data_IF_159246289417
#
_entry.id   IF_159246289417
#
_cell.length_a   1.000
_cell.length_b   1.000
_cell.length_c   1.000
_cell.angle_alpha   90.00
_cell.angle_beta   90.00
_cell.angle_gamma   90.00
#
_symmetry.space_group_name_H-M   'P 1'
#
loop_
_entity.id
_entity.type
_entity.pdbx_description
1 polymer ?
#
# COMPACT_ATOMS: atom_id res chain seq x y z
N UNK A 1 11.91 -43.16 10.57
CA UNK A 1 11.57 -42.58 9.29
C UNK A 1 10.12 -42.30 8.97
N UNK A 2 9.81 -41.04 8.99
CA UNK A 2 8.50 -40.26 9.03
C UNK A 2 8.09 -40.51 7.45
N UNK A 3 6.85 -40.48 7.03
CA UNK A 3 6.91 -41.26 5.45
C UNK A 3 7.03 -39.91 5.07
N UNK A 4 7.17 -39.67 3.59
CA UNK A 4 7.43 -38.49 2.98
C UNK A 4 6.15 -37.93 3.01
N UNK A 5 4.71 -38.35 2.81
CA UNK A 5 3.20 -38.18 3.07
C UNK A 5 3.13 -37.31 3.99
N UNK A 6 3.85 -37.33 5.36
CA UNK A 6 3.72 -36.87 6.66
C UNK A 6 4.11 -35.58 7.13
N UNK A 7 5.52 -35.48 6.28
CA UNK A 7 6.23 -34.50 5.79
C UNK A 7 5.01 -33.55 5.33
N UNK A 8 5.07 -34.08 4.23
CA UNK A 8 3.99 -32.46 2.95
C UNK A 8 2.53 -31.63 4.33
N UNK A 9 2.27 -33.00 4.66
CA UNK A 9 1.08 -32.51 5.59
C UNK A 9 1.26 -31.46 6.55
N UNK A 10 2.61 -31.41 7.20
CA UNK A 10 3.33 -30.73 8.43
C UNK A 10 3.43 -29.33 7.94
N UNK A 11 4.15 -29.24 6.62
CA UNK A 11 4.72 -28.40 5.96
C UNK A 11 3.40 -27.63 5.15
N UNK A 12 2.33 -27.99 4.80
CA UNK A 12 1.12 -27.55 4.48
C UNK A 12 0.56 -26.84 5.64
N UNK A 13 0.11 -27.58 6.59
CA UNK A 13 -0.27 -26.89 7.96
C UNK A 13 0.71 -25.69 8.70
N UNK A 14 2.08 -25.82 8.54
CA UNK A 14 2.61 -24.93 9.12
C UNK A 14 2.87 -23.75 8.07
N UNK A 15 2.60 -23.94 7.13
CA UNK A 15 2.70 -22.66 5.89
C UNK A 15 1.11 -22.35 5.88
N UNK A 16 0.04 -22.82 5.96
CA UNK A 16 -1.47 -21.96 6.63
C UNK A 16 -1.53 -21.25 7.60
N UNK A 17 -0.62 -21.75 8.96
CA UNK A 17 -1.00 -20.63 9.47
C UNK A 17 0.56 -19.99 9.77
N UNK A 18 1.18 -20.10 9.10
CA UNK A 18 2.12 -18.75 9.00
C UNK A 18 1.45 -17.99 8.06
N UNK A 19 0.84 -18.23 7.02
CA UNK A 19 0.40 -17.18 5.99
C UNK A 19 -0.72 -16.80 6.63
N UNK A 20 -1.70 -17.10 7.84
CA UNK A 20 -2.90 -16.85 8.69
C UNK A 20 -2.48 -15.80 9.03
N UNK A 21 -1.17 -15.67 10.14
CA UNK A 21 -0.77 -14.96 10.80
C UNK A 21 -0.10 -13.81 9.88
N UNK A 22 0.38 -14.02 9.33
CA UNK A 22 1.33 -13.40 8.15
C UNK A 22 0.54 -12.49 7.21
N UNK A 23 -0.79 -12.93 6.80
CA UNK A 23 -1.93 -12.30 6.41
C UNK A 23 -2.93 -11.44 6.92
N UNK A 24 -3.07 -12.14 8.81
CA UNK A 24 -3.97 -11.10 9.55
C UNK A 24 -3.19 -9.93 10.37
N UNK A 25 -1.86 -9.79 10.20
CA UNK A 25 -1.38 -8.97 10.43
C UNK A 25 -0.76 -8.08 9.26
N UNK A 26 -0.22 -8.51 8.24
CA UNK A 26 0.34 -7.63 6.77
C UNK A 26 -1.17 -7.51 6.43
N UNK A 27 -1.38 -5.52 6.51
CA UNK A 27 -2.88 -4.88 5.83
C UNK A 27 -2.54 -5.34 4.66
N UNK A 28 -3.35 -6.65 3.86
CA UNK A 28 -3.77 -6.55 2.67
C UNK A 28 -4.30 -4.72 2.40
N UNK A 29 -3.60 -4.24 1.03
CA UNK A 29 -4.53 -3.05 0.97
C UNK A 29 -5.97 -3.55 0.33
N UNK A 30 -7.08 -3.28 0.42
CA UNK A 30 -8.19 -4.07 -0.09
C UNK A 30 -7.65 -4.27 -1.95
N UNK A 31 -8.14 -5.02 -2.54
CA UNK A 31 -8.11 -4.95 -4.43
C UNK A 31 -8.83 -4.01 -4.77
N UNK A 32 -9.75 -3.40 -4.27
CA UNK A 32 -10.83 -2.18 -4.47
C UNK A 32 -9.80 -0.99 -4.74
N UNK A 33 -9.17 -0.94 -3.58
CA UNK A 33 -7.97 0.55 -3.48
C UNK A 33 -6.95 0.33 -4.57
N UNK A 34 -7.02 -0.46 -5.23
CA UNK A 34 -5.89 -0.49 -5.96
C UNK A 34 -6.12 -0.27 -7.42
N UNK A 35 -7.29 -0.06 -7.69
CA UNK A 35 -7.91 -0.03 -9.10
C UNK A 35 -8.53 1.79 -8.76
N UNK A 36 -8.62 2.45 -7.56
CA UNK A 36 -9.31 3.78 -7.11
C UNK A 36 -7.37 4.42 -6.70
N UNK A 37 -6.91 4.46 -6.00
CA UNK A 37 -5.22 5.16 -6.00
C UNK A 37 -5.33 5.90 -7.46
N UNK A 38 -4.68 7.27 -6.98
CA UNK A 38 -4.53 7.92 -8.00
C UNK A 38 -3.15 7.23 -8.57
N UNK A 39 -2.19 7.63 -9.72
CA UNK A 39 -1.52 7.10 -10.63
C UNK A 39 -0.32 7.14 -9.86
N UNK A 40 0.50 8.27 -9.08
CA UNK A 40 1.18 7.99 -8.16
C UNK A 40 1.16 7.25 -6.51
N UNK A 41 0.42 6.53 -6.21
CA UNK A 41 -0.06 5.80 -5.59
C UNK A 41 0.13 3.94 -5.52
N UNK A 42 -0.99 3.83 -6.99
CA UNK A 42 -0.97 2.78 -7.12
C UNK A 42 0.87 2.28 -7.69
N UNK A 43 0.66 0.60 -6.96
CA UNK A 43 2.19 0.02 -7.24
C UNK A 43 1.28 -1.38 -7.58
N UNK A 44 1.78 -1.40 -9.12
CA UNK A 44 1.19 -2.74 -9.26
C UNK A 44 2.59 -3.92 -8.91
N UNK A 45 1.99 -4.70 -8.38
CA UNK A 45 2.48 -6.24 -8.16
C UNK A 45 2.71 -6.88 -9.26
N UNK A 46 2.12 -6.41 -10.45
CA UNK A 46 1.85 -7.67 -11.30
C UNK A 46 2.06 -6.61 -12.58
N UNK A 47 3.30 -6.58 -13.60
CA UNK A 47 3.54 -6.29 -14.29
C UNK A 47 3.69 -4.91 -14.58
N UNK A 48 4.40 -3.93 -14.06
CA UNK A 48 5.31 -3.26 -14.07
C UNK A 48 5.04 -1.57 -13.31
N UNK A 49 6.58 -1.77 -12.32
CA UNK A 49 6.72 -0.69 -11.37
C UNK A 49 7.37 0.60 -12.19
N UNK A 50 7.01 1.80 -12.35
CA UNK A 50 7.24 2.70 -12.98
C UNK A 50 7.23 3.50 -12.01
N UNK A 51 7.99 3.79 -11.11
CA UNK A 51 7.96 5.25 -10.34
C UNK A 51 8.61 6.26 -11.31
N UNK A 52 7.87 7.25 -11.37
CA UNK A 52 8.41 8.84 -12.63
C UNK A 52 8.33 8.98 -10.77
N UNK A 53 9.56 9.36 -10.75
CA UNK A 53 9.58 10.30 -9.36
C UNK A 53 9.38 11.99 -9.45
N UNK A 54 8.38 12.32 -8.94
CA UNK A 54 8.07 13.19 -8.62
C UNK A 54 8.53 14.50 -8.96
N UNK A 55 8.31 15.24 -10.34
CA UNK A 55 9.15 16.33 -10.71
C UNK A 55 9.50 17.19 -9.29
N UNK A 56 10.77 16.73 -8.40
CA UNK A 56 11.26 17.50 -7.40
C UNK A 56 11.31 19.64 -8.04
N UNK A 57 9.88 19.90 -7.39
CA UNK A 57 10.27 21.36 -7.75
C UNK A 57 11.09 21.77 -8.14
N UNK A 58 11.40 22.24 -9.22
CA UNK A 58 12.88 23.25 -9.47
C UNK A 58 12.98 24.35 -8.55
N UNK A 59 11.61 25.04 -7.85
CA UNK A 59 11.30 26.19 -6.72
C UNK A 59 12.20 26.03 -5.89
N UNK A 60 12.83 25.05 -5.24
CA UNK A 60 13.06 24.61 -3.66
C UNK A 60 14.71 24.66 -3.32
N UNK A 61 15.42 24.79 -4.76
CA UNK A 61 16.82 24.82 -4.47
C UNK A 61 17.17 26.33 -5.41
N UNK A 62 15.85 26.94 -4.94
CA UNK A 62 16.80 28.56 -5.82
C UNK A 62 16.24 29.67 -4.24
N UNK A 63 17.03 28.96 -3.10
CA UNK A 63 17.08 30.73 -1.80
C UNK A 63 18.01 29.92 -1.44
N UNK A 64 19.21 29.91 -1.34
CA UNK A 64 20.13 31.24 -1.26
C UNK A 64 21.29 31.26 -1.83
N UNK A 65 21.23 31.97 -2.81
CA UNK A 65 22.41 32.25 -3.95
C UNK A 65 22.94 33.80 -3.53
N UNK A 66 23.43 34.03 -2.38
CA UNK A 66 23.72 35.29 -2.08
C UNK A 66 25.53 35.04 -1.69
N UNK A 67 25.97 35.27 -3.18
CA UNK A 67 27.48 35.87 -2.85
C UNK A 67 28.74 34.90 -2.51
N UNK A 68 29.14 34.23 -3.18
CA UNK A 68 30.59 34.24 -3.62
C UNK A 68 30.75 32.90 -4.58
N UNK A 69 31.52 34.02 -5.93
CA UNK A 69 31.73 33.45 -7.19
C UNK A 69 33.02 32.58 -7.05
N UNK A 70 32.99 31.58 -6.45
CA UNK A 70 34.04 30.72 -6.27
C UNK A 70 33.99 29.25 -8.12
N UNK A 71 35.22 30.48 -8.43
CA UNK A 71 35.57 29.96 -9.85
C UNK A 71 36.37 28.55 -10.13
N UNK A 72 35.64 27.30 -9.43
CA UNK A 72 36.71 26.01 -9.42
C UNK A 72 35.76 24.96 -9.82
N UNK A 73 34.47 25.20 -9.88
CA UNK A 73 33.40 24.24 -9.82
C UNK A 73 32.41 23.94 -11.05
N UNK A 74 33.06 24.13 -12.59
CA UNK A 74 32.24 23.61 -13.38
C UNK A 74 33.01 22.60 -14.63
N UNK A 75 34.03 21.79 -14.02
CA UNK A 75 34.44 20.98 -15.09
C UNK A 75 33.72 19.29 -14.63
N UNK A 76 32.89 19.26 -13.76
CA UNK A 76 32.76 17.78 -13.14
C UNK A 76 31.12 17.57 -13.00
N UNK A 77 30.44 19.05 -13.77
CA UNK A 77 28.76 19.25 -14.52
C UNK A 77 28.68 17.84 -15.36
N UNK A 78 29.78 17.76 -16.44
CA UNK A 78 29.38 17.09 -17.84
C UNK A 78 29.76 15.47 -17.66
N UNK A 79 29.96 14.92 -16.19
CA UNK A 79 30.07 13.35 -16.28
C UNK A 79 28.88 13.09 -15.54
N UNK A 80 28.28 13.93 -15.01
CA UNK A 80 26.85 13.22 -13.57
C UNK A 80 25.74 13.18 -14.67
N UNK A 81 25.10 11.76 -14.59
CA UNK A 81 23.97 11.41 -15.04
C UNK A 81 22.57 11.75 -13.83
N UNK A 82 21.31 12.98 -14.38
CA UNK A 82 20.52 12.73 -14.02
C UNK A 82 20.00 11.72 -13.21
N UNK A 83 19.26 11.13 -12.44
CA UNK A 83 18.28 10.18 -12.23
C UNK A 83 17.04 10.11 -12.63
N UNK A 84 16.66 11.86 -12.48
CA UNK A 84 15.24 12.00 -12.77
C UNK A 84 14.78 11.62 -13.91
N UNK A 85 16.04 11.41 -14.80
CA UNK A 85 15.90 11.65 -16.45
C UNK A 85 15.32 9.94 -17.12
N UNK A 86 15.52 8.69 -15.76
CA UNK A 86 15.73 7.52 -15.87
C UNK A 86 14.06 7.18 -14.88
N UNK A 87 13.42 5.98 -15.22
CA UNK A 87 12.58 5.40 -14.45
C UNK A 87 13.05 3.88 -13.97
N UNK A 88 13.25 3.47 -12.89
CA UNK A 88 13.21 2.20 -12.54
C UNK A 88 12.06 1.18 -12.71
N UNK A 89 12.61 -0.01 -13.03
CA UNK A 89 11.67 -1.22 -13.03
C UNK A 89 11.99 -2.41 -12.75
N UNK A 90 11.29 -3.12 -11.61
CA UNK A 90 11.32 -4.03 -11.13
C UNK A 90 11.71 -5.10 -12.18
N UNK A 91 12.74 -5.76 -12.87
CA UNK A 91 12.95 -6.88 -13.59
C UNK A 91 12.40 -8.40 -13.05
N UNK A 92 13.44 -8.55 -12.10
CA UNK A 92 13.12 -10.25 -11.50
C UNK A 92 13.88 -10.40 -10.20
N UNK A 93 14.02 -11.52 -9.83
CA UNK A 93 14.82 -11.94 -8.31
C UNK A 93 15.64 -12.90 -8.85
N UNK A 94 16.60 -12.91 -8.06
CA UNK A 94 17.37 -14.41 -7.91
C UNK A 94 18.54 -14.89 -6.83
N UNK A 95 18.64 -16.18 -6.92
CA UNK A 95 19.44 -16.65 -5.54
C UNK A 95 20.39 -17.27 -6.77
N UNK A 96 21.69 -16.80 -6.27
CA UNK A 96 23.38 -17.26 -6.73
C UNK A 96 23.54 -18.00 -5.57
N UNK A 97 24.00 -19.07 -5.23
CA UNK A 97 25.45 -19.55 -4.89
C UNK A 97 26.75 -19.20 -4.90
N UNK A 98 26.91 -18.40 -4.12
CA UNK A 98 28.12 -17.96 -3.79
C UNK A 98 29.12 -17.92 -2.73
N UNK A 99 30.59 -18.08 -2.95
CA UNK A 99 31.65 -18.34 -2.09
C UNK A 99 31.22 -17.18 -0.86
N UNK A 100 31.37 -17.89 0.44
CA UNK A 100 31.28 -17.38 1.74
C UNK A 100 32.41 -17.74 2.52
N UNK A 101 33.26 -16.87 3.04
CA UNK A 101 34.29 -16.85 3.90
C UNK A 101 34.12 -17.60 5.56
N UNK A 102 33.00 -16.84 5.53
CA UNK A 102 32.43 -17.70 6.99
C UNK A 102 31.98 -19.31 6.91
N UNK A 103 31.63 -19.77 5.81
CA UNK A 103 31.38 -20.90 5.40
C UNK A 103 32.37 -21.83 4.88
N UNK A 104 33.49 -21.08 4.46
CA UNK A 104 34.99 -21.47 4.41
C UNK A 104 35.73 -22.18 5.40
N UNK A 105 35.55 -21.72 7.04
CA UNK A 105 36.27 -21.34 7.70
C UNK A 105 35.50 -22.73 8.82
N UNK A 106 34.30 -23.02 8.35
CA UNK A 106 34.51 -24.19 9.54
C UNK A 106 32.83 -24.71 8.99
N UNK A 107 32.29 -24.12 8.14
CA UNK A 107 31.39 -24.86 7.38
C UNK A 107 30.90 -26.21 7.10
N UNK A 108 29.84 -26.35 6.61
CA UNK A 108 29.87 -28.19 6.09
C UNK A 108 29.57 -27.69 4.82
N UNK A 109 28.96 -26.50 3.64
CA UNK A 109 29.28 -26.15 2.99
C UNK A 109 30.24 -25.04 2.35
N UNK A 110 31.08 -24.34 1.53
CA UNK A 110 31.66 -23.37 1.10
C UNK A 110 30.55 -22.01 0.51
N UNK A 111 29.95 -22.49 0.10
CA UNK A 111 29.02 -21.70 -0.47
C UNK A 111 27.66 -20.99 0.42
N UNK A 112 27.11 -19.83 -0.13
CA UNK A 112 25.81 -19.46 0.43
C UNK A 112 24.96 -19.29 -0.50
N UNK A 113 23.68 -18.62 -0.35
CA UNK A 113 22.94 -18.54 -1.12
C UNK A 113 22.41 -16.91 -0.93
N UNK A 114 22.94 -16.50 -2.01
CA UNK A 114 22.78 -14.59 -2.17
C UNK A 114 21.69 -14.82 -2.68
N UNK A 115 20.45 -13.75 -1.97
CA UNK A 115 19.24 -13.68 -2.88
C UNK A 115 19.32 -12.10 -3.50
N UNK A 116 19.27 -11.84 -4.93
CA UNK A 116 19.00 -10.28 -5.23
C UNK A 116 17.80 -10.04 -6.48
N UNK A 117 17.14 -8.82 -6.23
CA UNK A 117 16.35 -8.17 -6.74
C UNK A 117 16.98 -7.03 -8.00
N UNK A 118 16.86 -7.18 -9.29
CA UNK A 118 17.39 -6.92 -10.31
C UNK A 118 15.84 -6.06 -10.98
N UNK A 119 16.81 -4.74 -11.04
CA UNK A 119 16.24 -3.66 -11.19
C UNK A 119 16.89 -3.00 -12.95
N UNK A 120 16.05 -2.66 -13.67
CA UNK A 120 16.12 -1.61 -15.00
C UNK A 120 16.21 -0.35 -15.15
N UNK A 121 16.90 0.40 -15.24
CA UNK A 121 16.86 2.03 -15.29
C UNK A 121 16.83 2.46 -17.01
N UNK A 122 15.54 2.49 -17.31
CA UNK A 122 14.95 2.99 -18.39
C UNK A 122 14.62 4.59 -18.50
N UNK A 123 15.48 5.21 -20.09
CA UNK A 123 15.63 6.54 -20.21
C UNK A 123 14.01 6.32 -20.03
N UNK A 124 13.10 7.60 -19.04
CA UNK A 124 12.08 8.06 -18.82
C UNK A 124 10.78 7.86 -19.81
N UNK A 125 10.78 8.38 -21.11
CA UNK A 125 10.29 8.47 -22.47
C UNK A 125 10.26 7.23 -23.40
N UNK A 126 11.41 5.92 -22.71
CA UNK A 126 11.23 4.97 -23.64
C UNK A 126 10.57 3.62 -22.17
N UNK A 127 10.52 4.23 -20.79
CA UNK A 127 9.90 3.30 -19.87
C UNK A 127 8.47 3.20 -20.07
N UNK A 128 7.61 2.59 -20.71
CA UNK A 128 6.62 2.18 -20.36
C UNK A 128 5.82 0.60 -20.16
N UNK A 129 4.40 0.62 -19.53
CA UNK A 129 4.04 -0.45 -19.45
C UNK A 129 3.69 -1.59 -20.11
N UNK A 130 4.09 -1.45 -21.60
CA UNK A 130 3.49 -2.27 -22.46
C UNK A 130 4.96 -3.23 -22.79
N UNK A 131 6.29 -2.65 -22.38
CA UNK A 131 7.50 -3.60 -22.73
C UNK A 131 7.44 -4.29 -20.83
N UNK A 132 7.69 -5.65 -20.61
CA UNK A 132 7.25 -6.56 -19.23
C UNK A 132 9.00 -5.71 -18.53
N UNK A 133 9.66 -5.53 -19.38
CA UNK A 133 10.98 -4.73 -18.54
C UNK A 133 11.07 -3.22 -18.90
N UNK A 134 10.06 -2.52 -19.00
CA UNK A 134 10.37 -1.18 -19.03
C UNK A 134 10.82 -0.70 -20.60
N UNK A 135 11.69 -0.91 -21.30
CA UNK A 135 12.53 -0.83 -22.53
C UNK A 135 13.76 -2.26 -22.79
N UNK A 136 14.00 -1.90 -23.84
CA UNK A 136 14.66 -2.66 -24.55
C UNK A 136 15.98 -2.54 -24.94
N UNK A 137 16.48 -1.21 -25.08
CA UNK A 137 17.27 -0.47 -25.63
C UNK A 137 17.94 0.68 -24.50
N UNK A 138 19.31 0.62 -24.28
CA UNK A 138 19.92 2.18 -23.81
C UNK A 138 20.06 1.91 -22.40
N UNK A 139 19.19 1.03 -21.13
CA UNK A 139 19.06 0.53 -20.61
C UNK A 139 20.37 0.39 -19.93
N UNK A 140 20.04 0.29 -18.32
CA UNK A 140 21.32 0.15 -17.42
C UNK A 140 20.40 -0.93 -16.33
N UNK A 141 20.99 -1.82 -16.02
CA UNK A 141 20.59 -3.01 -14.58
C UNK A 141 21.48 -2.89 -13.86
N UNK A 142 21.10 -2.79 -12.32
CA UNK A 142 21.32 -2.64 -11.34
C UNK A 142 20.80 -3.35 -10.24
N UNK A 143 21.78 -4.17 -9.59
CA UNK A 143 21.49 -5.47 -8.34
C UNK A 143 21.36 -4.68 -7.27
N UNK A 144 20.24 -5.33 -6.11
CA UNK A 144 20.58 -5.07 -4.92
C UNK A 144 20.27 -6.29 -4.15
N UNK A 145 20.57 -6.31 -2.81
CA UNK A 145 20.41 -7.64 -2.04
C UNK A 145 18.88 -7.38 -1.81
N UNK A 146 18.29 -8.75 -1.75
CA UNK A 146 16.78 -8.86 -1.67
C UNK A 146 15.86 -8.53 -0.11
N UNK A 147 17.09 -8.45 0.91
CA UNK A 147 16.90 -7.82 2.19
C UNK A 147 17.01 -6.28 2.44
N UNK A 148 17.70 -5.74 1.52
CA UNK A 148 17.70 -4.45 1.39
C UNK A 148 16.72 -4.06 0.65
N UNK A 149 16.36 -4.79 -0.46
CA UNK A 149 14.94 -4.16 -1.35
C UNK A 149 13.67 -4.13 -0.53
N UNK A 150 13.46 -5.60 0.15
CA UNK A 150 12.13 -5.49 1.25
C UNK A 150 12.61 -4.29 2.36
N UNK A 151 13.32 -3.82 2.95
CA UNK A 151 13.45 -2.76 3.96
C UNK A 151 13.36 -1.28 3.30
N UNK A 152 13.74 -1.38 2.03
CA UNK A 152 13.47 0.52 1.48
C UNK A 152 12.11 -0.12 1.03
N UNK A 153 11.41 -1.04 0.35
CA UNK A 153 10.33 -1.18 -0.05
C UNK A 153 9.19 -1.25 1.29
N UNK A 154 9.84 -1.48 2.11
CA UNK A 154 8.94 -1.54 3.63
C UNK A 154 8.56 -0.18 3.79
N UNK A 155 9.30 0.63 3.73
CA UNK A 155 9.59 1.99 4.32
C UNK A 155 8.75 2.93 3.43
N UNK A 156 8.68 2.47 1.85
CA UNK A 156 8.00 3.05 0.86
C UNK A 156 6.76 3.10 1.22
N UNK A 157 6.52 1.62 1.59
CA UNK A 157 4.98 1.27 1.85
C UNK A 157 4.15 1.94 3.13
N UNK A 158 5.19 1.97 3.89
CA UNK A 158 4.47 2.26 5.17
C UNK A 158 4.28 4.10 5.45
N UNK A 159 5.10 4.77 4.28
CA UNK A 159 4.93 6.48 3.61
C UNK A 159 3.52 6.79 2.79
N UNK A 160 3.79 5.81 1.79
CA UNK A 160 2.42 5.66 1.05
C UNK A 160 1.46 5.45 1.56
N UNK A 161 1.15 4.16 2.93
CA UNK A 161 -0.15 4.24 3.70
C UNK A 161 0.14 5.82 4.16
N UNK A 162 0.96 6.02 5.33
CA UNK A 162 0.44 7.24 5.54
C UNK A 162 0.17 8.51 4.50
N UNK A 163 0.44 8.73 3.74
CA UNK A 163 0.22 9.74 2.88
C UNK A 163 -1.49 9.82 2.23
N UNK A 164 -1.64 8.69 2.16
CA UNK A 164 -3.03 7.70 2.16
C UNK A 164 -3.95 8.36 3.31
N UNK A 165 -3.63 7.96 4.28
CA UNK A 165 -4.65 8.20 5.34
C UNK A 165 -4.45 9.79 5.34
N UNK A 166 -3.44 10.43 5.50
CA UNK A 166 -3.60 12.33 5.71
C UNK A 166 -4.37 12.81 4.45
N UNK A 167 -4.27 12.09 3.56
CA UNK A 167 -5.04 12.87 2.18
C UNK A 167 -6.70 12.36 2.58
N UNK A 168 -6.87 11.09 3.21
CA UNK A 168 -8.47 10.85 3.07
C UNK A 168 -9.17 11.13 4.60
N UNK A 169 -8.44 11.86 5.03
CA UNK A 169 -8.80 12.58 6.47
C UNK A 169 -9.19 13.81 6.03
N UNK A 170 -8.29 14.44 5.23
CA UNK A 170 -8.81 16.11 4.57
C UNK A 170 -9.81 15.92 3.72
N UNK A 171 -9.91 15.18 3.03
CA UNK A 171 -10.76 14.78 2.07
C UNK A 171 -12.13 14.38 2.61
N UNK A 172 -12.17 13.82 3.54
CA UNK A 172 -13.79 13.40 4.54
C UNK A 172 -13.93 14.72 5.29
N UNK A 173 -12.76 14.94 5.69
CA UNK A 173 -12.91 16.79 6.43
C UNK A 173 -13.99 17.51 5.98
N UNK A 174 -13.36 17.74 4.45
CA UNK A 174 -14.04 18.38 3.64
C UNK A 174 -15.69 18.13 2.96
N UNK A 175 -15.62 16.84 2.78
CA UNK A 175 -17.39 16.30 2.51
C UNK A 175 -18.43 16.54 3.40
N UNK A 176 -17.85 16.23 4.75
CA UNK A 176 -18.42 16.44 6.22
C UNK A 176 -18.55 18.38 5.92
N UNK A 177 -17.80 18.88 6.14
CA UNK A 177 -18.16 20.53 6.09
C UNK A 177 -18.95 20.79 5.08
N UNK A 178 -19.08 20.72 3.60
CA UNK A 178 -19.40 21.19 2.60
C UNK A 178 -21.21 21.00 2.30
N UNK A 179 -20.96 19.44 2.59
CA UNK A 179 -22.48 18.92 2.22
C UNK A 179 -23.14 18.22 3.02
N UNK A 180 -22.34 18.19 4.85
CA UNK A 180 -22.91 17.28 6.05
C UNK A 180 -23.68 18.39 6.63
N UNK A 181 -23.81 19.68 6.34
CA UNK A 181 -24.57 20.53 6.96
C UNK A 181 -25.87 21.11 6.02
N UNK A 182 -26.29 20.66 4.87
CA UNK A 182 -26.83 20.46 3.98
C UNK A 182 -28.22 20.11 4.37
N UNK A 183 -27.95 18.94 5.06
CA UNK A 183 -29.31 18.37 5.24
C UNK A 183 -30.12 19.03 6.41
N UNK A 184 -29.59 19.50 7.18
CA UNK A 184 -30.35 20.46 8.77
C UNK A 184 -31.18 21.06 8.01
N UNK A 185 -31.41 21.93 6.86
CA UNK A 185 -32.31 23.13 6.67
C UNK A 185 -33.48 22.72 6.09
N UNK A 186 -33.44 21.35 5.43
CA UNK A 186 -34.94 21.12 4.93
C UNK A 186 -35.73 19.50 5.51
N UNK A 187 -35.72 19.68 6.80
CA UNK A 187 -36.02 19.45 8.21
C UNK A 187 -36.78 19.93 8.62
N UNK A 188 -37.04 21.37 8.42
CA UNK A 188 -37.30 22.25 9.47
C UNK A 188 -38.52 23.07 9.20
N UNK A 189 -39.43 22.57 8.65
CA UNK A 189 -41.15 22.89 8.33
C UNK A 189 -42.41 22.08 8.44
N UNK A 190 -41.99 20.85 8.86
CA UNK A 190 -43.29 20.41 8.25
C UNK A 190 -43.83 19.52 9.57
N UNK A 191 -43.38 19.83 10.82
CA UNK A 191 -43.75 19.34 12.27
C UNK A 191 -44.71 19.91 12.61
N UNK A 192 -45.03 21.31 12.07
CA UNK A 192 -46.47 21.96 12.77
C UNK A 192 -48.07 21.58 12.54
N UNK A 193 -48.45 20.37 11.92
CA UNK A 193 -49.52 20.09 11.50
C UNK A 193 -50.05 18.80 12.54
N UNK A 194 -51.29 18.92 13.34
CA UNK A 194 -52.13 17.69 13.56
C UNK A 194 -51.70 16.89 15.13
N UNK A 195 -52.07 17.76 16.06
CA UNK A 195 -52.97 17.01 16.80
C UNK A 195 -54.25 18.22 17.80
N UNK A 196 -54.96 18.36 16.52
CA UNK A 196 -56.60 19.72 16.97
C UNK A 196 -57.44 18.58 16.07
N UNK A 197 -57.85 17.47 17.13
CA UNK A 197 -59.36 16.58 16.18
C UNK A 197 -60.28 17.42 17.05
N UNK A 198 -61.16 17.99 16.24
CA UNK A 198 -62.69 18.40 16.24
C UNK A 198 -62.83 20.29 16.92
N UNK A 199 -63.53 20.93 16.43
CA UNK A 199 -64.89 20.89 15.53
C UNK A 199 -64.96 22.01 14.99
N UNK A 200 -66.26 22.22 14.23
CA UNK A 200 -66.89 23.14 14.05
C UNK A 200 -66.09 24.01 12.35
N UNK A 201 -66.96 24.02 11.45
CA UNK A 201 -67.78 24.69 10.22
C UNK A 201 -67.28 25.46 10.30
N UNK A 202 -67.42 26.07 8.70
CA UNK A 202 -67.33 27.40 8.30
C UNK A 202 -66.71 27.95 7.33
N UNK A 203 -66.95 28.05 6.32
CA UNK A 203 -67.00 28.95 4.95
C UNK A 203 -66.02 29.64 4.30
N UNK A 204 -65.77 29.26 3.23
CA UNK A 204 -64.73 30.20 2.28
C UNK A 204 -63.32 31.03 1.97
N UNK A 205 -62.97 30.65 1.24
CA UNK A 205 -62.30 31.69 -0.27
C UNK A 205 -60.72 31.14 0.38
N UNK A 206 -59.56 31.73 -0.18
CA UNK A 206 -59.29 31.81 -1.46
C UNK A 206 -58.57 30.52 -2.33
N UNK A 207 -59.17 30.66 -3.81
CA UNK A 207 -57.93 29.49 -4.52
C UNK A 207 -57.45 31.39 -5.45
N UNK A 208 -56.07 30.90 -5.66
CA UNK A 208 -55.45 31.85 -6.42
C UNK A 208 -53.60 30.93 -6.14
N UNK A 209 -54.09 29.87 -7.44
CA UNK A 209 -53.38 30.43 -8.48
C UNK A 209 -51.76 30.89 -8.71
N UNK A 210 -50.71 30.07 -8.88
CA UNK A 210 -49.50 30.19 -9.60
C UNK A 210 -48.15 30.22 -8.59
N UNK A 211 -46.80 29.20 -8.72
CA UNK A 211 -46.76 28.78 -9.88
C UNK A 211 -45.95 27.32 -10.04
N UNK A 212 -46.33 26.47 -10.81
CA UNK A 212 -45.75 25.16 -11.14
C UNK A 212 -43.99 25.49 -11.78
N UNK A 213 -43.07 24.92 -11.11
CA UNK A 213 -42.02 25.25 -12.26
C UNK A 213 -42.56 23.56 -11.85
N UNK A 214 -42.17 23.30 -13.78
CA UNK A 214 -42.18 21.76 -14.21
C UNK A 214 -40.47 21.97 -14.19
N UNK A 215 -40.01 20.66 -12.94
CA UNK A 215 -38.91 19.96 -13.11
C UNK A 215 -39.58 18.90 -14.28
N UNK A 216 -38.47 18.91 -15.05
CA UNK A 216 -38.61 18.07 -16.50
C UNK A 216 -38.43 16.95 -16.50
N UNK A 217 -38.92 15.95 -15.90
CA UNK A 217 -39.26 14.26 -15.50
C UNK A 217 -38.48 13.38 -16.32
N UNK A 218 -38.50 14.08 -17.81
CA UNK A 218 -38.02 13.30 -18.97
C UNK A 218 -36.42 13.67 -19.13
N UNK A 219 -35.83 14.01 -18.53
CA UNK A 219 -34.41 13.60 -18.56
C UNK A 219 -34.19 12.40 -17.71
N UNK A 220 -33.54 11.52 -18.25
CA UNK A 220 -33.67 10.02 -18.30
C UNK A 220 -32.13 9.68 -16.97
N UNK A 221 -32.52 8.12 -16.62
CA UNK A 221 -31.66 7.52 -15.34
C UNK A 221 -30.21 7.84 -15.45
N UNK A 222 -29.60 9.01 -16.53
CA UNK A 222 -27.99 9.09 -16.54
C UNK A 222 -26.75 9.98 -15.38
N UNK A 223 -27.44 8.82 -14.10
CA UNK A 223 -26.20 9.15 -13.08
C UNK A 223 -26.85 10.35 -12.75
N UNK A 224 -27.36 10.64 -11.76
CA UNK A 224 -26.74 11.76 -10.58
C UNK A 224 -25.33 11.71 -9.67
N UNK A 225 -24.33 12.11 -10.77
CA UNK A 225 -23.19 12.08 -9.97
C UNK A 225 -23.26 12.65 -8.78
N UNK A 226 -22.97 12.14 -7.77
CA UNK A 226 -23.14 12.22 -6.32
C UNK A 226 -21.78 13.23 -5.95
N UNK A 227 -21.85 14.63 -6.52
CA UNK A 227 -20.98 15.90 -6.31
C UNK A 227 -20.17 15.66 -4.92
N UNK A 228 -19.02 14.83 -4.65
CA UNK A 228 -18.34 14.67 -3.53
C UNK A 228 -17.17 16.02 -4.02
N UNK A 229 -16.98 16.86 -2.59
CA UNK A 229 -15.56 17.72 -2.56
C UNK A 229 -14.30 17.27 -3.12
N UNK A 230 -14.26 15.73 -2.58
CA UNK A 230 -13.08 14.94 -3.14
C UNK A 230 -13.25 14.13 -4.29
N UNK A 231 -12.10 13.86 -4.94
CA UNK A 231 -11.98 13.57 -6.45
C UNK A 231 -11.46 11.89 -5.90
N UNK A 232 -11.46 11.42 -4.70
CA UNK A 232 -11.14 10.06 -4.81
C UNK A 232 -11.96 9.80 -3.20
N UNK A 233 -13.69 9.97 -2.88
CA UNK A 233 -14.33 9.81 -2.02
C UNK A 233 -14.36 8.75 -2.00
N UNK A 234 -14.85 7.51 -2.66
CA UNK A 234 -15.11 6.10 -3.01
C UNK A 234 -13.76 5.36 -2.31
N UNK A 235 -13.06 6.07 -2.74
CA UNK A 235 -11.68 5.61 -2.09
C UNK A 235 -11.03 5.70 -0.73
N UNK A 236 -11.83 6.87 0.07
CA UNK A 236 -11.77 7.17 1.00
C UNK A 236 -12.59 6.66 2.05
N UNK A 237 -13.98 6.31 1.81
CA UNK A 237 -14.62 6.18 2.58
C UNK A 237 -14.51 4.95 3.61
N UNK A 238 -14.23 4.05 3.32
CA UNK A 238 -13.74 3.35 4.22
C UNK A 238 -11.91 3.67 4.74
N UNK A 239 -11.74 5.31 4.95
CA UNK A 239 -10.53 5.20 5.30
C UNK A 239 -10.16 5.20 7.11
N UNK A 240 -11.08 5.19 7.56
CA UNK A 240 -11.17 5.32 8.80
C UNK A 240 -10.85 3.60 9.99
N UNK A 241 -11.55 2.76 8.83
CA UNK A 241 -11.22 1.02 8.89
C UNK A 241 -9.79 0.72 8.91
N UNK A 242 -8.94 1.46 8.07
CA UNK A 242 -7.53 0.94 7.66
C UNK A 242 -6.58 2.15 8.13
N UNK A 243 -6.86 3.55 8.46
CA UNK A 243 -5.92 4.45 9.02
C UNK A 243 -5.95 4.57 10.14
N UNK A 244 -7.31 4.42 11.25
CA UNK A 244 -7.34 4.18 12.52
C UNK A 244 -7.68 2.40 13.04
N UNK A 245 -7.02 1.80 12.68
CA UNK A 245 -6.90 0.71 13.68
C UNK A 245 -7.29 0.11 14.69
N UNK A 246 -6.57 1.25 15.90
CA UNK A 246 -6.70 1.12 16.95
C UNK A 246 -8.00 2.04 17.29
N UNK A 247 -8.58 2.99 16.77
CA UNK A 247 -9.83 3.30 17.26
C UNK A 247 -11.18 2.56 16.83
N UNK A 248 -10.85 1.89 16.07
CA UNK A 248 -11.44 1.24 15.22
C UNK A 248 -12.18 -0.29 16.21
N UNK A 249 -11.66 -0.92 16.96
CA UNK A 249 -11.14 -2.06 17.94
C UNK A 249 -12.29 -1.52 19.34
N UNK A 250 -11.65 -0.42 19.40
CA UNK A 250 -12.27 0.74 20.68
C UNK A 250 -13.84 0.83 20.18
N UNK A 251 -14.03 1.82 19.18
CA UNK A 251 -15.57 1.59 18.37
C UNK A 251 -16.66 0.62 18.70
N UNK A 252 -15.90 -1.09 18.24
CA UNK A 252 -16.77 -2.01 18.41
C UNK A 252 -17.20 -2.63 20.13
N UNK A 253 -16.56 -1.61 21.04
CA UNK A 253 -17.05 -2.69 22.49
C UNK A 253 -15.87 -3.49 22.69
N UNK A 254 -15.03 -4.16 22.09
CA UNK A 254 -14.13 -4.96 22.60
C UNK A 254 -13.51 -3.83 23.73
N UNK A 255 -14.09 -4.04 25.24
CA UNK A 255 -13.04 -3.73 26.29
C UNK A 255 -11.93 -4.52 26.29
N UNK A 256 -10.95 -4.35 25.89
CA UNK A 256 -9.71 -4.90 26.42
C UNK A 256 -8.69 -4.02 27.46
N UNK A 257 -9.35 -3.84 28.32
CA UNK A 257 -8.91 -2.95 29.65
C UNK A 257 -8.42 -4.06 30.42
N UNK A 258 -8.10 -5.38 30.25
CA UNK A 258 -7.99 -6.32 30.91
C UNK A 258 -6.06 -6.79 30.69
N UNK A 259 -5.42 -6.72 30.02
CA UNK A 259 -4.66 -7.31 29.66
C UNK A 259 -3.78 -6.75 28.67
N UNK A 260 -3.12 -5.15 28.67
CA UNK A 260 -2.24 -4.34 27.77
C UNK A 260 -0.83 -4.01 28.44
N UNK A 261 -0.65 -4.77 29.39
CA UNK A 261 0.71 -4.57 30.09
C UNK A 261 1.79 -5.46 29.05
N UNK A 262 1.64 -6.75 28.79
CA UNK A 262 2.48 -7.35 28.31
C UNK A 262 2.71 -7.98 27.03
N UNK A 263 2.16 -7.48 25.76
CA UNK A 263 2.18 -7.85 24.55
C UNK A 263 2.45 -6.58 23.52
N UNK A 264 3.30 -5.28 23.71
CA UNK A 264 4.04 -4.99 22.97
C UNK A 264 5.05 -5.24 21.86
N UNK A 265 5.12 -6.86 21.80
CA UNK A 265 5.77 -7.17 20.74
C UNK A 265 4.84 -6.84 19.51
N UNK A 266 5.86 -5.58 19.36
CA UNK A 266 5.65 -5.07 17.63
C UNK A 266 5.88 -5.96 16.97
N UNK A 267 5.33 -6.65 15.74
CA UNK A 267 5.70 -7.65 15.58
C UNK A 267 6.40 -7.14 14.27
N UNK A 268 7.95 -6.90 14.30
CA UNK A 268 8.84 -6.38 13.10
C UNK A 268 8.51 -7.21 12.29
N UNK A 269 7.98 -7.21 11.22
CA UNK A 269 7.85 -7.70 9.88
C UNK A 269 9.23 -7.88 9.05
N UNK A 270 10.13 -7.05 9.57
CA UNK A 270 11.70 -6.60 9.55
C UNK A 270 12.79 -8.00 9.63
N UNK A 271 12.32 -8.66 11.01
CA UNK A 271 12.74 -9.57 11.37
C UNK A 271 12.69 -11.13 10.48
N UNK A 272 11.72 -11.26 9.21
CA UNK A 272 11.47 -12.11 8.78
C UNK A 272 11.92 -12.03 7.40
N UNK A 273 12.84 -11.07 7.11
CA UNK A 273 13.47 -10.44 5.76
C UNK A 273 14.80 -11.38 5.99
N UNK A 274 15.25 -11.77 7.11
CA UNK A 274 16.22 -12.66 7.77
C UNK A 274 15.82 -14.02 7.52
N UNK A 275 16.95 -15.23 7.28
CA UNK A 275 16.38 -16.55 8.15
C UNK A 275 15.99 -16.87 9.14
N UNK A 276 14.36 -16.98 9.65
CA UNK A 276 14.53 -16.93 10.95
C UNK A 276 13.64 -18.48 11.38
N UNK A 277 14.27 -19.17 12.14
CA UNK A 277 13.86 -19.94 12.69
C UNK A 277 12.35 -20.19 13.35
N UNK A 278 11.74 -21.14 13.00
CA UNK A 278 10.06 -21.27 13.22
C UNK A 278 9.99 -22.80 13.91
N UNK A 279 10.09 -22.77 15.43
CA UNK A 279 9.95 -23.34 16.06
C UNK A 279 8.71 -24.99 15.85
N UNK A 280 8.05 -26.02 15.50
CA UNK A 280 7.51 -26.66 15.41
C UNK A 280 7.05 -26.72 17.27
N UNK A 281 5.80 -26.68 17.14
CA UNK A 281 4.77 -26.90 18.07
C UNK A 281 4.79 -28.25 19.25
N UNK A 282 5.71 -28.76 18.63
CA UNK A 282 6.03 -30.28 19.49
C UNK A 282 7.94 -29.98 19.65
N UNK A 283 8.66 -28.83 19.12
CA UNK A 283 9.90 -28.77 19.32
C UNK A 283 10.52 -30.13 18.65
N UNK A 284 10.24 -30.60 17.90
CA UNK A 284 11.20 -31.87 16.94
C UNK A 284 11.67 -31.36 15.75
N UNK A 285 11.36 -30.00 15.38
CA UNK A 285 11.99 -29.69 13.74
C UNK A 285 11.94 -28.37 13.86
N UNK A 286 13.06 -27.81 13.54
CA UNK A 286 13.05 -26.71 13.03
C UNK A 286 13.27 -25.92 11.58
N UNK A 287 12.23 -25.49 11.68
CA UNK A 287 12.16 -24.94 10.09
C UNK A 287 12.59 -23.54 10.05
N UNK A 288 13.45 -23.32 8.64
CA UNK A 288 13.66 -22.01 8.73
C UNK A 288 12.67 -21.25 7.35
N UNK A 289 12.33 -19.70 7.93
CA UNK A 289 11.59 -18.86 6.63
C UNK A 289 12.38 -17.71 6.41
N UNK A 290 11.78 -17.72 5.28
CA UNK A 290 12.85 -15.97 4.24
C UNK A 290 12.09 -16.01 3.36
N UNK A 291 11.96 -14.49 2.66
CA UNK A 291 11.91 -14.46 1.58
C UNK A 291 12.84 -15.21 0.93
N UNK A 292 12.24 -15.44 -0.81
CA UNK A 292 13.28 -16.14 -1.77
C UNK A 292 12.74 -15.63 -2.70
N UNK A 293 13.66 -15.62 -4.44
CA UNK A 293 12.46 -16.19 -5.42
C UNK A 293 12.20 -17.19 -5.87
N UNK A 294 10.66 -16.83 -6.26
CA UNK A 294 10.42 -18.02 -7.16
C UNK A 294 10.62 -18.77 -8.42
N UNK A 295 10.53 -19.76 -8.36
CA UNK A 295 10.78 -20.36 -9.87
C UNK A 295 10.76 -19.51 -11.22
N UNK A 296 9.72 -18.75 -11.16
CA UNK A 296 9.55 -17.91 -12.35
C UNK A 296 10.47 -16.68 -12.68
N UNK A 297 11.47 -16.55 -11.22
CA UNK A 297 12.55 -15.59 -11.38
C UNK A 297 11.84 -14.12 -11.45
N UNK A 298 10.84 -14.08 -10.90
CA UNK A 298 9.55 -12.89 -11.16
C UNK A 298 9.06 -12.17 -9.51
N UNK A 299 8.97 -13.40 -8.97
CA UNK A 299 7.81 -13.21 -7.54
C UNK A 299 9.10 -13.53 -6.64
N UNK A 300 8.35 -13.05 -5.74
CA UNK A 300 9.39 -13.17 -4.30
C UNK A 300 8.48 -13.71 -3.44
N UNK A 301 8.49 -14.84 -2.69
CA UNK A 301 7.39 -15.29 -1.89
C UNK A 301 8.67 -15.74 -0.36
N UNK A 302 7.59 -16.34 0.50
CA UNK A 302 8.26 -17.02 1.91
C UNK A 302 8.44 -18.35 1.26
N UNK A 303 9.59 -18.94 1.32
CA UNK A 303 10.52 -20.15 1.28
C UNK A 303 10.28 -20.92 2.89
N UNK A 304 10.28 -21.41 3.03
CA UNK A 304 10.65 -22.85 3.91
C UNK A 304 11.72 -23.74 3.84
N UNK A 305 12.38 -23.69 4.77
CA UNK A 305 14.11 -24.36 4.46
C UNK A 305 14.24 -25.13 5.64
N UNK A 306 15.30 -25.88 5.88
CA UNK A 306 15.66 -26.79 6.54
C UNK A 306 16.73 -26.82 7.10
N UNK A 307 17.38 -25.80 7.05
CA UNK A 307 18.87 -24.99 7.09
C UNK A 307 19.29 -23.99 7.24
N UNK A 308 19.82 -23.62 8.34
CA UNK A 308 19.95 -22.07 9.01
C UNK A 308 19.75 -20.79 8.09
N UNK A 309 20.56 -21.34 6.99
CA UNK A 309 21.01 -20.44 5.92
C UNK A 309 20.12 -20.18 4.77
N UNK A 310 18.90 -20.44 5.27
CA UNK A 310 17.70 -20.78 3.92
C UNK A 310 18.54 -21.28 2.55
N UNK A 311 19.00 -21.76 2.28
CA UNK A 311 19.85 -22.45 1.23
C UNK A 311 19.50 -23.26 0.51
N UNK A 312 18.83 -24.03 0.43
CA UNK A 312 17.86 -25.80 0.40
C UNK A 312 16.83 -25.16 -0.67
#
# INVERSE_FOLDING_TARGET
AMKAEDKKRIRNEAMGRMRERVLSKAIPMPENVKDGMPDFLKVDTGAGFESKLPPQSRRQRQLEENGEEDEGREEWADFGWDPADYSIKYVGCANIAMYSDENAEGGSTVFETKRFVVFRLCPSYQCGNYYENGCSVNYGEYVISLDEYLEVFGQFKEEQFQCYCEYCEQCMYFENYFYGYRQLDDAGEDAAAGDDAAEAAGDDAVQEDADYYYVDEDAGDDAAQESHACKYYNECKDYLKICDYDQWYEAQGYDDDANKEDQDDDFEYREFFECQEVDDQYGYYAYYVAPTCSDDGKSIIFGIFDDAYCGN
#
